data_IF_816942619865
#
_entry.id   IF_816942619865
#
_cell.length_a   1.000
_cell.length_b   1.000
_cell.length_c   1.000
_cell.angle_alpha   90.00
_cell.angle_beta   90.00
_cell.angle_gamma   90.00
#
_symmetry.space_group_name_H-M   'P 1'
#
loop_
_entity.id
_entity.type
_entity.pdbx_description
1 polymer ?
#
# COMPACT_ATOMS: atom_id res chain seq x y z
N UNK A 1 31.04 2.07 -19.61
CA UNK A 1 30.27 1.81 -18.00
C UNK A 1 29.01 2.63 -18.07
N UNK A 2 27.93 1.89 -18.43
CA UNK A 2 26.48 2.67 -18.93
C UNK A 2 25.74 2.35 -17.40
N UNK A 3 25.17 3.18 -16.39
CA UNK A 3 24.24 3.05 -15.65
C UNK A 3 22.47 2.41 -15.92
N UNK A 4 22.75 1.29 -15.43
CA UNK A 4 21.19 0.73 -16.13
C UNK A 4 20.42 1.71 -15.55
N UNK A 5 19.64 2.82 -16.60
CA UNK A 5 18.17 2.76 -16.57
C UNK A 5 16.92 2.14 -15.89
N UNK A 6 15.85 2.24 -15.65
CA UNK A 6 14.43 1.88 -15.52
C UNK A 6 14.10 0.68 -16.57
N UNK A 7 14.31 -0.66 -16.74
CA UNK A 7 13.72 -0.88 -17.98
C UNK A 7 12.56 -0.92 -18.04
N UNK A 8 12.25 -0.33 -19.13
CA UNK A 8 10.39 -0.60 -19.41
C UNK A 8 10.28 -1.77 -20.16
N UNK A 9 9.33 -2.77 -19.93
CA UNK A 9 8.93 -4.10 -20.48
C UNK A 9 7.40 -3.23 -20.82
N UNK A 10 7.37 -3.43 -22.30
CA UNK A 10 5.65 -3.73 -23.12
C UNK A 10 4.88 -4.22 -22.27
N UNK A 11 3.79 -4.03 -22.13
CA UNK A 11 2.64 -4.63 -21.83
C UNK A 11 1.93 -5.03 -20.42
N UNK A 12 0.57 -4.07 -20.82
CA UNK A 12 0.75 -4.00 -18.87
C UNK A 12 0.17 -4.85 -17.89
N UNK A 13 0.61 -5.68 -17.79
CA UNK A 13 0.86 -6.55 -16.46
C UNK A 13 1.62 -6.03 -15.48
N UNK A 14 0.87 -5.42 -14.45
CA UNK A 14 1.88 -4.91 -13.27
C UNK A 14 2.08 -6.23 -12.47
N UNK A 15 3.74 -6.29 -12.81
CA UNK A 15 4.48 -7.58 -12.17
C UNK A 15 4.22 -6.86 -10.52
N UNK A 16 3.37 -7.71 -9.51
CA UNK A 16 4.04 -7.50 -8.47
C UNK A 16 5.28 -7.22 -7.79
N UNK A 17 5.48 -6.25 -7.10
CA UNK A 17 6.90 -5.91 -6.51
C UNK A 17 7.14 -6.86 -5.69
N UNK A 18 8.10 -7.68 -5.88
CA UNK A 18 8.79 -8.78 -4.37
C UNK A 18 8.95 -7.27 -3.13
N UNK A 19 8.43 -7.62 -2.26
CA UNK A 19 9.00 -6.44 -1.01
C UNK A 19 9.91 -6.58 -0.47
N UNK A 20 11.18 -5.62 -0.61
CA UNK A 20 12.71 -5.89 0.14
C UNK A 20 12.17 -5.95 1.44
N UNK A 21 13.54 -7.14 2.21
CA UNK A 21 13.17 -7.25 3.51
C UNK A 21 13.36 -5.92 4.80
N UNK A 22 13.67 -4.71 4.04
CA UNK A 22 13.90 -3.39 4.82
C UNK A 22 12.26 -2.72 4.71
N UNK A 23 11.87 -2.86 3.54
CA UNK A 23 10.58 -2.20 3.58
C UNK A 23 9.62 -3.12 4.45
N UNK A 24 9.44 -4.68 4.21
CA UNK A 24 8.35 -5.75 5.34
C UNK A 24 8.85 -5.18 6.56
N UNK A 25 9.71 -5.03 7.12
CA UNK A 25 10.31 -4.68 8.47
C UNK A 25 9.73 -3.28 9.20
N UNK A 26 9.84 -2.55 8.14
CA UNK A 26 9.28 -0.66 8.15
C UNK A 26 7.46 -0.78 8.16
N UNK A 27 6.70 -1.77 7.22
CA UNK A 27 5.89 -1.21 7.11
C UNK A 27 5.58 -2.44 8.43
N UNK A 28 5.85 -3.91 9.02
CA UNK A 28 5.20 -4.47 9.97
C UNK A 28 5.48 -3.98 11.22
N UNK A 29 6.15 -2.75 11.50
CA UNK A 29 6.43 -1.92 12.68
C UNK A 29 5.80 -0.19 12.39
N UNK A 30 5.22 0.18 11.09
CA UNK A 30 4.74 0.96 11.10
C UNK A 30 3.81 1.87 11.77
N UNK A 31 2.91 1.08 12.48
CA UNK A 31 1.70 1.84 13.96
C UNK A 31 2.43 2.10 14.76
N UNK A 32 3.62 1.16 15.15
CA UNK A 32 4.11 1.36 16.73
C UNK A 32 4.94 2.18 16.57
N UNK A 33 5.54 2.56 15.35
CA UNK A 33 6.50 3.57 15.26
C UNK A 33 6.25 5.01 14.88
N UNK A 34 4.82 5.01 15.00
CA UNK A 34 3.98 6.39 15.05
C UNK A 34 3.89 6.76 13.66
N UNK A 35 3.81 6.01 12.36
CA UNK A 35 4.14 6.02 10.59
C UNK A 35 3.17 5.69 10.08
N UNK A 36 2.24 5.07 10.59
CA UNK A 36 0.73 4.47 9.73
C UNK A 36 0.83 4.69 8.42
N UNK A 37 0.48 3.65 7.66
CA UNK A 37 0.46 4.02 6.39
C UNK A 37 -1.18 4.47 6.08
N UNK A 38 -1.37 5.50 5.66
CA UNK A 38 -2.37 5.76 4.22
C UNK A 38 -2.92 5.55 3.43
N UNK A 39 -4.18 5.38 3.55
CA UNK A 39 -4.99 4.06 2.50
C UNK A 39 -6.23 4.90 1.58
N UNK A 40 -6.10 4.86 0.38
CA UNK A 40 -6.83 5.78 -0.41
C UNK A 40 -7.57 4.71 -1.33
N UNK A 41 -8.84 5.22 -1.48
CA UNK A 41 -9.66 4.34 -2.10
C UNK A 41 -11.13 5.09 -2.67
N UNK A 42 -11.63 4.72 -3.66
CA UNK A 42 -12.77 5.83 -4.48
C UNK A 42 -13.74 5.00 -4.17
N UNK A 43 -15.23 5.75 -4.19
CA UNK A 43 -15.97 5.18 -4.61
C UNK A 43 -17.08 5.26 -5.80
N UNK A 44 -18.09 4.55 -6.04
CA UNK A 44 -18.65 4.43 -7.44
C UNK A 44 -19.26 5.75 -7.90
N UNK A 45 -19.19 7.02 -7.35
CA UNK A 45 -19.35 8.23 -7.69
C UNK A 45 -17.80 8.59 -8.35
N UNK A 46 -16.95 7.83 -7.81
CA UNK A 46 -15.51 9.07 -7.61
C UNK A 46 -15.46 9.49 -7.14
N UNK A 47 -15.75 9.66 -5.94
CA UNK A 47 -15.19 10.01 -4.35
C UNK A 47 -14.08 9.60 -4.16
N UNK A 48 -13.08 10.34 -4.03
CA UNK A 48 -11.57 9.73 -3.11
C UNK A 48 -11.86 9.72 -1.53
N UNK A 49 -12.14 8.83 -0.88
CA UNK A 49 -11.01 8.69 0.42
C UNK A 49 -9.93 7.93 1.36
N UNK A 50 -9.05 8.74 1.89
CA UNK A 50 -8.13 8.52 2.67
C UNK A 50 -8.43 8.37 3.91
N UNK A 51 -8.07 7.35 4.81
CA UNK A 51 -7.76 7.00 6.07
C UNK A 51 -6.84 5.81 6.46
N UNK A 52 -6.62 6.06 7.69
CA UNK A 52 -5.91 5.31 8.62
C UNK A 52 -6.72 4.30 8.84
N UNK A 53 -5.96 3.29 8.53
CA UNK A 53 -6.43 1.64 9.10
C UNK A 53 -5.32 0.98 10.45
N UNK A 54 -5.98 0.72 11.42
CA UNK A 54 -5.67 0.34 12.75
C UNK A 54 -4.46 -0.31 12.65
N UNK A 55 -4.31 -1.52 11.77
CA UNK A 55 -2.50 -1.86 11.41
C UNK A 55 -2.53 -2.16 9.68
N UNK A 56 -1.45 -2.40 8.76
CA UNK A 56 -1.12 -2.77 7.71
C UNK A 56 -0.08 -3.53 7.93
N UNK A 57 0.28 -5.20 7.62
CA UNK A 57 0.68 -5.67 7.82
C UNK A 57 2.00 -6.52 6.50
N UNK A 58 2.88 -7.27 6.47
CA UNK A 58 3.23 -8.17 5.78
C UNK A 58 2.51 -9.46 5.71
N UNK A 59 1.90 -9.67 4.49
CA UNK A 59 0.88 -11.22 4.55
C UNK A 59 1.87 -11.69 4.00
N UNK A 60 2.67 -11.93 2.85
CA UNK A 60 3.20 -12.59 1.94
C UNK A 60 4.46 -11.37 1.00
N UNK A 61 5.05 -12.19 0.41
CA UNK A 61 6.54 -11.90 -0.30
C UNK A 61 5.51 -10.15 -1.34
N UNK A 62 4.67 -10.60 -1.68
CA UNK A 62 4.01 -9.54 -2.51
C UNK A 62 2.40 -9.03 -2.40
N UNK A 63 2.21 -9.65 -0.83
CA UNK A 63 0.79 -9.08 0.14
C UNK A 63 0.90 -8.23 0.86
N UNK A 64 -0.01 -7.24 0.77
CA UNK A 64 -0.21 -6.92 2.43
C UNK A 64 -1.57 -6.91 2.83
N UNK A 65 -1.13 -6.99 4.44
CA UNK A 65 -2.96 -7.23 4.95
C UNK A 65 -3.13 -5.75 5.70
N UNK A 66 -4.38 -5.84 5.38
CA UNK A 66 -5.30 -4.47 6.18
C UNK A 66 -6.30 -4.63 7.31
N UNK A 67 -5.90 -4.31 8.79
CA UNK A 67 -7.07 -4.74 9.71
C UNK A 67 -8.32 -3.97 9.57
N UNK A 68 -9.61 -3.97 9.06
CA UNK A 68 -10.65 -3.35 9.17
C UNK A 68 -11.42 -4.09 10.41
N UNK A 69 -12.43 -2.72 10.99
CA UNK A 69 -12.95 -3.53 11.95
C UNK A 69 -14.18 -3.68 11.80
N UNK A 70 -14.99 -3.34 10.80
CA UNK A 70 -16.28 -3.44 10.48
C UNK A 70 -16.80 -3.42 8.98
N UNK A 71 -17.08 -4.69 9.42
CA UNK A 71 -17.78 -5.33 7.49
C UNK A 71 -18.53 -4.84 7.05
N UNK A 72 -19.17 -4.77 5.37
CA UNK A 72 -19.58 -4.17 4.58
C UNK A 72 -19.68 -2.28 4.48
N UNK A 73 -18.42 -1.89 4.98
CA UNK A 73 -18.52 0.00 5.37
C UNK A 73 -17.30 -0.01 4.95
N UNK A 74 -17.22 1.47 4.72
CA UNK A 74 -16.02 2.25 4.29
C UNK A 74 -15.13 1.26 3.38
N UNK A 75 -14.02 1.63 3.86
CA UNK A 75 -12.63 0.71 2.56
C UNK A 75 -13.22 -0.47 2.11
N UNK A 76 -13.76 -1.38 2.58
CA UNK A 76 -14.16 -3.10 2.30
C UNK A 76 -14.88 -2.49 1.08
N UNK A 77 -16.52 -1.87 1.55
CA UNK A 77 -17.37 -1.47 0.44
C UNK A 77 -17.01 -0.77 -0.79
N UNK A 78 -16.15 0.01 -0.50
CA UNK A 78 -15.37 0.57 -1.44
C UNK A 78 -14.45 -0.06 -2.46
N UNK A 79 -13.87 -1.06 -2.02
CA UNK A 79 -12.82 -1.78 -2.45
C UNK A 79 -13.50 -2.76 -3.48
N UNK A 80 -14.54 -3.07 -2.71
CA UNK A 80 -15.26 -4.73 -3.37
C UNK A 80 -16.22 -3.99 -4.49
N UNK A 81 -16.11 -2.73 -4.74
CA UNK A 81 -16.62 -2.37 -6.51
C UNK A 81 -15.98 -1.84 -6.80
N UNK A 82 -14.55 -1.39 -6.50
CA UNK A 82 -13.62 -0.99 -6.94
C UNK A 82 -12.36 -1.14 -6.60
N UNK A 83 -11.27 -2.46 -6.88
CA UNK A 83 -10.53 -3.08 -6.53
C UNK A 83 -8.89 -1.40 -6.26
N UNK A 84 -9.30 -0.65 -7.12
CA UNK A 84 -8.00 0.67 -7.17
C UNK A 84 -7.94 1.19 -5.84
N UNK A 85 -6.87 1.10 -5.46
CA UNK A 85 -6.40 1.40 -4.14
C UNK A 85 -4.71 2.39 -4.52
N UNK A 86 -4.31 3.41 -3.22
CA UNK A 86 -3.32 3.76 -2.86
C UNK A 86 -2.76 3.80 -1.42
N UNK A 87 -2.06 3.56 -1.44
CA UNK A 87 -1.07 3.20 -0.18
C UNK A 87 0.01 4.63 -0.16
N UNK A 88 0.25 5.44 0.77
CA UNK A 88 1.55 6.02 0.99
C UNK A 88 2.17 6.14 2.36
N UNK A 89 2.98 5.33 2.26
CA UNK A 89 4.02 4.67 3.57
C UNK A 89 5.17 6.30 3.67
N UNK A 90 5.32 6.79 4.70
CA UNK A 90 6.73 7.29 5.06
C UNK A 90 7.63 7.44 6.78
N UNK A 91 8.42 6.80 6.67
CA UNK A 91 9.34 6.56 7.85
C UNK A 91 10.09 7.86 7.67
N UNK A 92 10.21 9.26 8.52
CA UNK A 92 10.81 10.24 8.36
C UNK A 92 12.15 10.11 9.41
N UNK A 93 12.38 9.45 10.39
CA UNK A 93 13.44 8.74 11.27
C UNK A 93 14.60 7.92 10.45
N UNK A 94 13.81 7.18 9.86
CA UNK A 94 14.80 5.48 8.92
C UNK A 94 15.04 6.03 7.53
N UNK A 95 14.25 7.18 7.26
CA UNK A 95 13.83 7.26 5.78
C UNK A 95 14.00 6.77 5.08
N UNK A 96 12.74 5.48 5.28
CA UNK A 96 12.42 4.56 4.32
C UNK A 96 10.91 5.43 4.18
N UNK A 97 10.52 5.04 2.68
CA UNK A 97 9.13 5.27 2.62
C UNK A 97 8.51 4.46 0.72
N UNK A 98 7.27 4.56 0.83
CA UNK A 98 7.23 3.94 -1.01
C UNK A 98 5.54 4.39 -0.86
N UNK A 99 5.54 4.37 -1.98
CA UNK A 99 4.02 4.48 -2.77
C UNK A 99 3.61 3.31 -2.97
N UNK A 100 2.38 2.24 -2.96
CA UNK A 100 1.88 1.32 -2.84
C UNK A 100 0.37 1.68 -4.07
N UNK A 101 0.49 0.77 -5.20
CA UNK A 101 -0.66 1.28 -6.20
C UNK A 101 -1.01 -0.57 -6.63
N UNK A 102 -2.61 -0.28 -5.86
CA UNK A 102 -3.04 -1.85 -6.19
C UNK A 102 -4.58 -1.59 -7.13
#
# INVERSE_FOLDING_TARGET
MSLGGPERHANGSTIAVVLPDELKAAIDSSCADGFPILWASVDETGQPTIAIYGSTHVHSDRELGIWLRTEGRGFLSRTGKNAKVFGWFRNTTTNVGCQIVG
#
